data_IF_900134175866
#
_entry.id   IF_900134175866
#
_cell.length_a   1.000
_cell.length_b   1.000
_cell.length_c   1.000
_cell.angle_alpha   90.00
_cell.angle_beta   90.00
_cell.angle_gamma   90.00
#
_symmetry.space_group_name_H-M   'P 1'
#
loop_
_entity.id
_entity.type
_entity.pdbx_description
1 polymer ?
#
# COMPACT_ATOMS: atom_id res chain seq x y z
N UNK A 1 -42.96 -15.08 34.76
CA UNK A 1 -43.01 -16.27 35.40
C UNK A 1 -43.62 -17.13 34.22
N UNK A 2 -42.74 -17.74 33.55
CA UNK A 2 -43.26 -18.99 32.89
C UNK A 2 -41.93 -19.55 32.01
N UNK A 3 -41.06 -19.97 32.20
CA UNK A 3 -39.92 -20.98 31.22
C UNK A 3 -41.01 -21.69 30.42
N UNK A 4 -41.18 -21.68 29.10
CA UNK A 4 -41.15 -23.20 28.83
C UNK A 4 -40.14 -23.88 27.06
N UNK A 5 -39.29 -24.40 27.85
CA UNK A 5 -38.68 -24.95 27.57
C UNK A 5 -38.86 -25.78 25.38
N UNK A 6 -37.40 -25.19 24.83
CA UNK A 6 -36.99 -26.17 23.78
C UNK A 6 -38.04 -27.31 23.06
N UNK A 7 -38.79 -27.53 22.33
CA UNK A 7 -39.62 -28.62 21.96
C UNK A 7 -39.19 -28.67 20.25
N UNK A 8 -38.30 -30.02 20.22
CA UNK A 8 -37.76 -29.82 18.41
C UNK A 8 -39.14 -30.64 17.91
N UNK A 9 -39.34 -30.09 16.65
CA UNK A 9 -40.69 -30.96 16.04
C UNK A 9 -39.97 -31.04 14.44
N UNK A 10 -39.59 -32.45 14.75
CA UNK A 10 -39.00 -33.27 13.29
C UNK A 10 -40.97 -33.27 12.77
N UNK A 11 -41.19 -32.69 11.88
CA UNK A 11 -41.45 -33.39 10.94
C UNK A 11 -42.43 -32.18 9.78
N UNK A 12 -41.27 -32.62 8.23
CA UNK A 12 -41.70 -32.65 7.12
C UNK A 12 -41.26 -32.96 6.24
N UNK A 13 -41.35 -34.23 6.21
CA UNK A 13 -40.23 -35.09 5.13
C UNK A 13 -41.65 -35.43 4.44
N UNK A 14 -42.45 -34.85 3.68
CA UNK A 14 -42.94 -34.80 2.51
C UNK A 14 -42.08 -35.47 1.24
N UNK A 15 -42.54 -36.59 0.80
CA UNK A 15 -42.54 -36.89 -0.37
C UNK A 15 -42.89 -36.41 -0.93
N UNK A 16 -41.39 -35.76 -1.75
CA UNK A 16 -41.42 -34.97 -3.02
C UNK A 16 -40.77 -36.19 -3.77
N UNK A 17 -42.31 -37.02 -4.93
CA UNK A 17 -41.72 -37.67 -5.76
C UNK A 17 -40.83 -37.37 -6.61
N UNK A 18 -39.86 -37.82 -6.45
CA UNK A 18 -39.11 -37.05 -7.54
C UNK A 18 -39.33 -37.18 -9.16
N UNK A 19 -39.39 -35.92 -9.88
CA UNK A 19 -40.30 -36.06 -11.13
C UNK A 19 -39.24 -37.06 -12.27
N UNK A 20 -40.26 -38.31 -12.64
CA UNK A 20 -40.04 -39.02 -13.28
C UNK A 20 -39.21 -39.11 -14.47
N UNK A 21 -38.44 -37.44 -14.35
CA UNK A 21 -37.42 -36.93 -15.58
C UNK A 21 -36.14 -37.66 -15.50
N UNK A 22 -35.85 -37.80 -14.10
CA UNK A 22 -33.91 -38.15 -13.82
C UNK A 22 -33.64 -39.45 -14.82
N UNK A 23 -34.75 -40.12 -14.64
CA UNK A 23 -34.47 -41.72 -15.02
C UNK A 23 -33.91 -41.48 -16.83
N UNK A 24 -34.36 -40.91 -17.75
CA UNK A 24 -34.36 -40.15 -19.15
C UNK A 24 -33.36 -39.59 -19.50
N UNK A 25 -32.38 -39.02 -18.53
CA UNK A 25 -31.42 -38.48 -18.67
C UNK A 25 -29.89 -38.99 -19.12
N UNK A 26 -29.71 -39.92 -18.74
CA UNK A 26 -29.02 -41.47 -19.10
C UNK A 26 -29.08 -41.55 -20.50
N UNK A 27 -29.47 -41.08 -21.50
CA UNK A 27 -29.74 -41.70 -22.38
C UNK A 27 -28.92 -40.90 -23.50
N UNK A 28 -28.37 -39.64 -23.51
CA UNK A 28 -27.40 -38.76 -24.23
C UNK A 28 -25.93 -38.91 -22.93
N UNK A 29 -26.02 -38.72 -22.61
CA UNK A 29 -24.33 -38.86 -21.92
C UNK A 29 -23.89 -40.41 -21.85
N UNK A 30 -23.22 -41.28 -22.09
CA UNK A 30 -22.59 -42.69 -21.94
C UNK A 30 -22.34 -42.57 -20.56
N UNK A 31 -23.26 -44.33 -19.42
CA UNK A 31 -23.27 -44.36 -18.41
C UNK A 31 -21.82 -43.83 -17.33
N UNK A 32 -20.39 -44.40 -18.47
CA UNK A 32 -19.21 -43.73 -17.88
C UNK A 32 -18.92 -42.83 -17.74
N UNK A 33 -19.66 -41.60 -18.43
CA UNK A 33 -18.75 -40.36 -18.28
C UNK A 33 -20.16 -40.14 -16.83
N UNK A 34 -21.32 -40.31 -16.52
CA UNK A 34 -21.85 -39.69 -15.61
C UNK A 34 -21.43 -40.27 -13.93
N UNK A 35 -20.59 -41.61 -14.47
CA UNK A 35 -19.78 -41.57 -12.79
C UNK A 35 -18.43 -40.82 -12.45
N UNK A 36 -17.89 -39.91 -13.37
CA UNK A 36 -17.01 -39.40 -13.84
C UNK A 36 -17.27 -38.06 -13.21
N UNK A 37 -18.68 -37.50 -13.15
CA UNK A 37 -19.14 -36.06 -12.57
C UNK A 37 -19.16 -35.97 -11.09
N UNK A 38 -18.48 -34.64 -10.84
CA UNK A 38 -17.92 -34.25 -9.43
C UNK A 38 -19.50 -34.53 -8.79
N UNK A 39 -19.05 -35.06 -7.35
CA UNK A 39 -20.65 -35.27 -6.22
C UNK A 39 -20.57 -34.00 -5.68
N UNK A 40 -22.00 -34.08 -5.78
CA UNK A 40 -22.84 -32.60 -4.92
C UNK A 40 -21.49 -31.48 -4.28
N UNK A 41 -21.09 -32.40 -3.43
CA UNK A 41 -20.02 -31.45 -2.26
C UNK A 41 -19.12 -30.83 -3.23
N UNK A 42 -18.62 -31.32 -4.31
CA UNK A 42 -17.71 -30.99 -4.88
C UNK A 42 -18.08 -29.61 -5.95
N UNK A 43 -19.09 -29.10 -6.34
CA UNK A 43 -20.29 -27.83 -6.95
C UNK A 43 -19.79 -26.90 -6.41
N UNK A 44 -19.43 -25.92 -6.75
CA UNK A 44 -19.58 -24.47 -6.18
C UNK A 44 -20.82 -24.14 -5.77
N UNK A 45 -20.58 -23.06 -4.76
CA UNK A 45 -22.05 -22.45 -3.60
C UNK A 45 -22.49 -20.99 -4.22
N UNK A 46 -23.16 -20.74 -4.51
CA UNK A 46 -23.67 -18.92 -4.71
C UNK A 46 -24.43 -18.98 -3.68
N UNK A 47 -24.34 -17.82 -2.63
CA UNK A 47 -24.52 -17.54 -1.68
C UNK A 47 -25.27 -16.05 -1.56
N UNK A 48 -24.82 -15.31 -2.87
CA UNK A 48 -25.29 -13.83 -3.56
C UNK A 48 -24.84 -12.70 -2.50
N UNK A 49 -24.18 -12.57 -1.39
CA UNK A 49 -23.54 -11.97 -0.21
C UNK A 49 -22.18 -11.48 -0.58
N UNK A 50 -21.25 -12.76 -1.70
CA UNK A 50 -19.76 -12.19 -1.78
C UNK A 50 -19.45 -11.40 -3.06
N UNK A 51 -18.39 -9.95 -2.91
CA UNK A 51 -18.56 -9.15 -4.19
C UNK A 51 -18.12 -10.02 -5.35
N UNK A 52 -17.52 -10.76 -5.19
CA UNK A 52 -17.25 -11.95 -6.69
C UNK A 52 -18.02 -12.92 -7.05
N UNK A 53 -18.90 -13.17 -5.78
CA UNK A 53 -19.17 -14.63 -5.65
C UNK A 53 -19.94 -15.51 -7.08
N UNK A 54 -20.55 -14.43 -7.75
CA UNK A 54 -21.06 -15.22 -8.87
C UNK A 54 -20.12 -14.94 -9.97
N UNK A 55 -19.21 -14.55 -10.66
CA UNK A 55 -18.02 -15.08 -11.25
C UNK A 55 -17.49 -15.94 -11.22
N UNK A 56 -17.01 -16.43 -9.84
CA UNK A 56 -16.25 -17.73 -9.62
C UNK A 56 -17.16 -18.83 -9.93
N UNK A 57 -18.45 -18.54 -9.35
CA UNK A 57 -19.42 -19.67 -9.69
C UNK A 57 -19.95 -19.87 -10.78
N UNK A 58 -20.00 -19.09 -11.76
CA UNK A 58 -20.58 -19.42 -13.39
C UNK A 58 -18.81 -19.77 -13.92
N UNK A 59 -17.73 -19.36 -13.85
CA UNK A 59 -16.76 -20.05 -14.22
C UNK A 59 -16.35 -21.23 -13.78
N UNK A 60 -16.90 -21.64 -12.48
CA UNK A 60 -16.46 -22.70 -12.19
C UNK A 60 -17.75 -23.95 -12.59
N UNK A 61 -18.82 -23.40 -13.18
CA UNK A 61 -20.31 -24.25 -13.52
C UNK A 61 -19.36 -24.54 -15.22
N UNK A 62 -19.27 -23.11 -15.84
CA UNK A 62 -18.60 -23.20 -17.32
C UNK A 62 -17.71 -24.43 -17.24
N UNK A 63 -16.55 -24.62 -16.65
CA UNK A 63 -15.38 -25.54 -16.35
C UNK A 63 -16.21 -26.96 -16.28
N UNK A 64 -16.70 -27.10 -15.63
CA UNK A 64 -17.48 -28.49 -14.74
C UNK A 64 -18.58 -28.93 -15.92
N UNK A 65 -19.28 -28.11 -16.86
CA UNK A 65 -19.78 -28.02 -17.92
C UNK A 65 -19.31 -28.58 -19.26
N UNK A 66 -17.87 -27.74 -19.56
CA UNK A 66 -17.30 -28.42 -20.33
C UNK A 66 -16.29 -29.36 -20.11
N UNK A 67 -15.55 -29.58 -19.31
CA UNK A 67 -14.83 -30.76 -18.87
C UNK A 67 -15.96 -32.45 -19.13
N UNK A 68 -17.33 -32.42 -18.64
CA UNK A 68 -18.28 -33.59 -18.27
C UNK A 68 -19.25 -33.41 -19.21
N UNK A 69 -19.02 -32.14 -20.34
CA UNK A 69 -19.55 -31.92 -21.41
C UNK A 69 -21.53 -32.31 -20.99
N UNK A 70 -21.78 -31.50 -19.94
CA UNK A 70 -22.70 -31.55 -19.06
C UNK A 70 -24.05 -31.04 -19.81
N UNK A 71 -25.08 -31.57 -19.80
CA UNK A 71 -26.53 -31.22 -20.56
C UNK A 71 -26.93 -29.66 -19.54
N UNK A 72 -27.58 -28.76 -20.02
CA UNK A 72 -28.13 -27.78 -19.62
C UNK A 72 -28.99 -27.69 -18.08
N UNK A 73 -29.72 -29.07 -18.04
CA UNK A 73 -30.44 -29.95 -17.29
C UNK A 73 -29.47 -30.48 -16.15
N UNK A 74 -28.44 -30.84 -16.15
CA UNK A 74 -28.32 -31.31 -15.03
C UNK A 74 -27.73 -30.20 -14.34
N UNK A 75 -27.14 -29.52 -14.79
CA UNK A 75 -26.76 -28.40 -14.13
C UNK A 75 -27.78 -27.75 -13.59
N UNK A 76 -28.73 -27.36 -14.21
CA UNK A 76 -29.83 -26.42 -13.63
C UNK A 76 -31.02 -27.33 -12.07
N UNK A 77 -30.51 -28.94 -12.60
CA UNK A 77 -31.09 -29.33 -11.60
C UNK A 77 -30.76 -29.65 -10.34
N UNK A 78 -29.08 -29.04 -10.71
CA UNK A 78 -28.58 -29.22 -9.27
C UNK A 78 -28.76 -28.04 -8.16
N UNK A 79 -29.25 -27.13 -8.64
CA UNK A 79 -29.51 -25.31 -8.14
C UNK A 79 -30.13 -25.31 -7.10
N UNK A 80 -31.09 -26.17 -7.01
CA UNK A 80 -31.73 -26.31 -5.27
C UNK A 80 -30.52 -26.63 -4.52
N UNK A 81 -29.60 -26.93 -4.68
CA UNK A 81 -28.45 -27.43 -3.66
C UNK A 81 -27.34 -26.07 -3.78
N UNK A 82 -26.96 -25.91 -5.22
CA UNK A 82 -25.69 -24.50 -4.73
C UNK A 82 -26.09 -23.41 -4.74
N UNK A 83 -27.17 -22.71 -4.94
CA UNK A 83 -27.82 -21.70 -4.42
C UNK A 83 -28.63 -21.79 -2.50
N UNK A 84 -27.38 -20.78 -2.53
CA UNK A 84 -27.58 -20.92 -0.72
C UNK A 84 -28.11 -19.65 0.06
N UNK A 85 -28.57 -19.14 0.86
CA UNK A 85 -28.50 -18.19 1.83
C UNK A 85 -29.37 -17.19 0.88
N UNK A 86 -29.24 -15.83 0.48
CA UNK A 86 -30.05 -15.51 -0.04
C UNK A 86 -30.41 -15.39 -1.98
N UNK A 87 -28.96 -16.10 -1.70
CA UNK A 87 -28.87 -16.56 -3.79
C UNK A 87 -29.93 -17.68 -4.06
N UNK A 88 -30.28 -18.69 -2.97
CA UNK A 88 -31.65 -19.53 -2.77
C UNK A 88 -33.35 -18.70 -2.81
N UNK A 89 -33.47 -18.19 -1.64
CA UNK A 89 -34.55 -17.37 -2.28
C UNK A 89 -34.88 -16.62 -3.81
N UNK A 90 -33.65 -16.13 -4.36
CA UNK A 90 -33.84 -15.29 -5.60
C UNK A 90 -34.08 -16.39 -6.48
N UNK A 91 -33.30 -17.51 -6.66
CA UNK A 91 -33.21 -18.75 -7.63
C UNK A 91 -34.57 -19.16 -7.40
N UNK A 92 -35.24 -19.69 -6.51
CA UNK A 92 -36.88 -19.78 -6.51
C UNK A 92 -37.65 -18.97 -7.21
N UNK A 93 -37.85 -18.24 -6.88
CA UNK A 93 -38.42 -16.52 -6.81
C UNK A 93 -38.59 -16.68 -8.88
N UNK A 94 -36.91 -16.85 -9.36
CA UNK A 94 -36.92 -16.64 -10.83
C UNK A 94 -37.24 -18.18 -11.00
N UNK A 95 -37.06 -19.19 -11.06
CA UNK A 95 -37.88 -20.34 -11.58
C UNK A 95 -39.08 -20.70 -11.38
N UNK A 96 -39.73 -19.93 -10.14
CA UNK A 96 -41.20 -19.81 -10.36
C UNK A 96 -41.53 -19.33 -11.29
N UNK A 97 -41.22 -18.14 -12.04
CA UNK A 97 -41.76 -17.07 -12.59
C UNK A 97 -41.68 -17.28 -14.19
N UNK A 98 -40.57 -18.02 -14.62
CA UNK A 98 -39.52 -18.27 -15.64
C UNK A 98 -39.74 -19.67 -16.19
N UNK A 99 -39.59 -20.48 -15.13
CA UNK A 99 -39.84 -22.09 -15.25
C UNK A 99 -38.38 -22.69 -15.65
N UNK A 100 -38.28 -23.57 -16.15
CA UNK A 100 -37.11 -24.51 -17.00
C UNK A 100 -36.15 -23.74 -17.66
N UNK A 101 -35.08 -23.01 -17.60
CA UNK A 101 -34.35 -22.15 -18.66
C UNK A 101 -33.36 -23.02 -18.65
N UNK A 102 -32.24 -22.67 -19.54
CA UNK A 102 -31.22 -22.99 -20.04
C UNK A 102 -29.78 -22.54 -19.06
N UNK A 103 -28.89 -23.18 -19.31
CA UNK A 103 -27.54 -21.99 -18.37
C UNK A 103 -27.09 -21.04 -18.84
N UNK A 104 -27.00 -20.94 -20.10
CA UNK A 104 -26.78 -19.57 -20.91
C UNK A 104 -27.49 -18.21 -20.47
N UNK A 105 -29.26 -18.80 -20.43
CA UNK A 105 -30.24 -18.11 -19.14
C UNK A 105 -30.14 -17.55 -18.14
N UNK A 106 -29.39 -18.67 -17.08
CA UNK A 106 -29.24 -18.79 -16.12
C UNK A 106 -28.20 -17.59 -15.88
N UNK A 107 -27.04 -17.83 -16.59
CA UNK A 107 -26.00 -17.18 -16.78
C UNK A 107 -25.82 -14.99 -17.12
N UNK A 108 -27.05 -14.72 -17.70
CA UNK A 108 -27.55 -13.78 -18.14
C UNK A 108 -28.15 -12.90 -17.21
N UNK A 109 -28.92 -13.85 -16.07
CA UNK A 109 -29.78 -13.49 -14.66
C UNK A 109 -28.87 -13.05 -13.59
N UNK A 110 -27.49 -14.04 -13.66
CA UNK A 110 -27.15 -13.75 -12.82
C UNK A 110 -25.89 -12.54 -12.62
N UNK A 111 -25.72 -12.27 -14.10
CA UNK A 111 -25.22 -11.10 -14.58
C UNK A 111 -26.01 -9.54 -14.31
N UNK A 112 -27.53 -9.76 -14.71
CA UNK A 112 -28.03 -8.59 -14.57
C UNK A 112 -28.11 -8.38 -13.58
N UNK A 113 -28.42 -9.03 -12.32
CA UNK A 113 -28.51 -9.34 -10.77
C UNK A 113 -27.53 -8.85 -10.47
N UNK A 114 -26.21 -9.07 -10.67
CA UNK A 114 -25.17 -8.86 -9.47
C UNK A 114 -24.29 -7.88 -10.21
N UNK A 115 -23.82 -7.62 -11.33
CA UNK A 115 -22.90 -6.90 -12.25
C UNK A 115 -23.69 -5.60 -13.56
N UNK A 116 -24.77 -5.03 -12.42
CA UNK A 116 -25.29 -3.93 -12.71
C UNK A 116 -24.48 -2.59 -12.93
N UNK A 117 -24.80 -1.90 -13.11
CA UNK A 117 -23.96 -0.28 -13.47
C UNK A 117 -23.50 0.05 -11.99
N UNK A 118 -24.21 0.02 -10.85
CA UNK A 118 -24.23 0.09 -9.75
C UNK A 118 -22.85 -0.64 -9.27
N UNK A 119 -22.82 -2.05 -9.21
CA UNK A 119 -21.36 -3.18 -8.88
C UNK A 119 -20.56 -2.55 -10.29
N UNK A 120 -20.93 -2.28 -11.44
CA UNK A 120 -19.26 -1.54 -12.04
C UNK A 120 -18.75 -0.95 -12.03
N UNK A 121 -19.37 0.23 -11.47
CA UNK A 121 -18.59 1.20 -10.47
C UNK A 121 -17.93 1.19 -9.11
N UNK A 122 -18.95 0.02 -8.32
CA UNK A 122 -18.17 -0.07 -7.17
C UNK A 122 -16.45 -1.01 -7.28
N UNK A 123 -16.86 -1.75 -8.64
CA UNK A 123 -15.47 -2.69 -8.80
C UNK A 123 -14.64 -1.67 -9.14
N UNK A 124 -15.03 -0.72 -10.28
CA UNK A 124 -14.25 0.30 -11.26
C UNK A 124 -13.25 1.21 -9.47
N UNK A 125 -14.22 1.67 -8.71
CA UNK A 125 -13.67 2.14 -7.97
C UNK A 125 -13.00 1.84 -6.94
N UNK A 126 -13.13 0.21 -6.01
CA UNK A 126 -12.63 -0.48 -5.85
C UNK A 126 -10.63 -0.50 -6.44
N UNK A 127 -10.88 -1.02 -8.17
CA UNK A 127 -9.39 -1.04 -8.71
C UNK A 127 -9.15 0.15 -8.37
N UNK A 128 -9.55 1.35 -8.70
CA UNK A 128 -8.76 2.65 -8.65
C UNK A 128 -8.23 3.09 -7.46
N UNK A 129 -9.03 2.46 -6.11
CA UNK A 129 -8.69 2.77 -4.46
C UNK A 129 -7.66 2.02 -4.11
N UNK A 130 -7.53 0.86 -4.53
CA UNK A 130 -6.61 0.14 -4.69
C UNK A 130 -5.55 -0.08 -5.11
N UNK A 131 -4.44 0.71 -4.15
CA UNK A 131 -2.85 0.79 -4.75
C UNK A 131 -2.13 0.22 -4.03
N UNK A 132 -1.54 -1.00 -4.29
CA UNK A 132 -0.33 -1.84 -3.96
C UNK A 132 0.88 -1.34 -2.81
N UNK A 133 0.92 -2.48 -2.20
CA UNK A 133 1.65 -1.76 -0.69
C UNK A 133 2.42 -3.05 -0.58
N UNK A 134 3.79 -3.13 -0.94
CA UNK A 134 4.61 -3.83 -0.86
C UNK A 134 4.76 -4.59 0.82
N UNK A 135 4.54 -3.64 1.83
CA UNK A 135 4.43 -4.25 2.79
C UNK A 135 3.18 -5.15 3.81
N UNK A 136 2.62 -4.76 2.82
CA UNK A 136 0.64 -4.61 4.01
C UNK A 136 0.83 -6.49 2.74
N UNK A 137 0.61 -6.34 1.52
CA UNK A 137 -0.18 -7.32 0.15
C UNK A 137 0.90 -7.88 -0.05
N UNK A 138 0.23 -9.44 -0.11
CA UNK A 138 1.04 -9.89 -0.95
C UNK A 138 0.87 -10.16 -2.21
N UNK A 139 1.79 -10.13 -3.56
CA UNK A 139 2.18 -9.88 -4.56
C UNK A 139 1.26 -10.95 -5.40
N UNK A 140 0.87 -12.09 -4.97
CA UNK A 140 0.52 -13.21 -5.74
C UNK A 140 -1.52 -12.85 -5.63
N UNK A 141 -2.02 -12.73 -4.49
CA UNK A 141 -3.40 -12.22 -3.91
C UNK A 141 -4.10 -11.72 -4.68
N UNK A 142 -2.72 -10.56 -4.16
CA UNK A 142 -3.49 -9.02 -4.95
C UNK A 142 -3.34 -8.74 -6.33
N UNK A 143 -2.18 -9.55 -6.72
CA UNK A 143 -2.47 -8.97 -8.34
C UNK A 143 -3.29 -10.09 -9.10
N UNK A 144 -3.81 -11.10 -8.55
CA UNK A 144 -4.76 -11.98 -9.42
C UNK A 144 -6.38 -10.92 -8.94
N UNK A 145 -6.28 -10.27 -7.75
CA UNK A 145 -7.51 -9.87 -7.70
C UNK A 145 -7.65 -8.59 -8.57
N UNK A 146 -7.04 -7.65 -8.77
CA UNK A 146 -6.85 -7.05 -9.77
C UNK A 146 -7.32 -7.11 -11.30
N UNK A 147 -6.08 -8.47 -11.30
CA UNK A 147 -6.63 -8.87 -12.43
C UNK A 147 -8.16 -9.70 -12.98
N UNK A 148 -8.75 -9.92 -12.06
CA UNK A 148 -10.08 -10.48 -12.01
C UNK A 148 -10.96 -9.05 -11.74
N UNK A 149 -10.75 -7.79 -11.08
CA UNK A 149 -11.75 -6.78 -11.37
C UNK A 149 -11.64 -6.34 -12.75
N UNK A 150 -10.52 -6.39 -13.42
CA UNK A 150 -9.93 -5.24 -14.66
C UNK A 150 -10.92 -6.42 -15.82
N UNK A 151 -11.46 -8.06 -15.89
CA UNK A 151 -11.20 -8.85 -16.75
C UNK A 151 -12.58 -9.03 -16.76
N UNK A 152 -13.69 -8.78 -15.52
CA UNK A 152 -14.79 -8.68 -15.34
C UNK A 152 -15.37 -7.14 -16.19
N UNK A 153 -14.98 -6.31 -15.56
CA UNK A 153 -14.84 -4.71 -16.73
C UNK A 153 -14.73 -4.92 -17.84
N UNK A 154 -13.64 -5.11 -18.62
CA UNK A 154 -13.06 -5.11 -19.72
C UNK A 154 -12.70 -6.31 -20.42
N UNK A 155 -13.70 -6.81 -20.81
CA UNK A 155 -13.85 -8.54 -21.21
C UNK A 155 -12.75 -8.89 -22.42
N UNK A 156 -13.24 -7.74 -23.52
CA UNK A 156 -12.05 -7.64 -24.91
C UNK A 156 -11.16 -6.97 -24.79
N UNK A 157 -10.37 -6.51 -23.23
CA UNK A 157 -9.56 -6.21 -22.84
C UNK A 157 -8.19 -7.19 -23.08
N UNK A 158 -6.82 -6.65 -23.73
CA UNK A 158 -5.67 -7.67 -24.10
C UNK A 158 -4.79 -8.11 -22.78
N UNK A 159 -4.68 -9.14 -22.38
CA UNK A 159 -3.54 -9.40 -21.35
C UNK A 159 -3.23 -8.55 -20.90
N UNK A 160 -1.84 -8.16 -22.29
CA UNK A 160 -0.63 -6.85 -21.73
C UNK A 160 -1.32 -5.95 -21.36
N UNK A 161 -2.54 -5.08 -21.57
CA UNK A 161 -2.95 -3.52 -21.21
C UNK A 161 -3.42 -3.92 -19.90
N UNK A 162 -4.28 -5.23 -19.66
CA UNK A 162 -4.81 -5.51 -18.10
C UNK A 162 -3.05 -5.27 -17.12
N UNK A 163 -2.75 -6.38 -17.65
CA UNK A 163 -0.95 -5.79 -17.02
C UNK A 163 -0.42 -5.25 -16.88
N UNK A 164 -0.26 -4.06 -17.80
CA UNK A 164 -0.31 -2.33 -17.46
C UNK A 164 -1.12 -1.72 -16.86
N UNK A 165 -2.47 -2.09 -16.83
CA UNK A 165 -3.13 -1.27 -16.20
C UNK A 165 -2.92 -1.69 -14.25
N UNK A 166 -2.40 -3.00 -13.84
CA UNK A 166 -2.27 -3.17 -12.58
C UNK A 166 -0.83 -3.12 -12.53
N UNK A 167 0.05 -2.69 -12.97
CA UNK A 167 1.34 -2.15 -13.16
C UNK A 167 1.32 -0.60 -12.46
N UNK A 168 0.47 0.24 -13.09
CA UNK A 168 0.10 1.42 -12.82
C UNK A 168 -0.22 1.97 -11.15
N UNK A 169 -0.83 0.53 -10.79
CA UNK A 169 -1.55 0.54 -9.14
C UNK A 169 -0.48 0.48 -8.18
N UNK A 170 0.98 0.16 -8.70
CA UNK A 170 1.94 -0.08 -7.75
C UNK A 170 2.93 0.88 -7.46
N UNK A 171 2.37 1.93 -8.30
CA UNK A 171 3.10 2.79 -7.87
C UNK A 171 4.65 3.23 -9.45
N UNK A 172 5.02 4.32 -9.04
CA UNK A 172 6.15 4.58 -9.93
C UNK A 172 7.31 3.82 -10.31
N UNK A 173 7.55 3.20 -8.66
CA UNK A 173 9.08 2.71 -9.44
C UNK A 173 9.05 1.44 -9.16
N UNK A 174 7.97 0.78 -8.75
CA UNK A 174 7.73 -0.38 -8.81
C UNK A 174 7.09 -0.98 -10.49
N UNK A 175 6.53 -0.20 -10.87
CA UNK A 175 5.71 0.20 -12.24
C UNK A 175 7.29 0.15 -13.32
N UNK A 176 8.57 1.13 -13.17
CA UNK A 176 9.13 1.18 -14.08
C UNK A 176 10.32 -0.26 -13.75
N UNK A 177 10.24 -0.69 -12.50
CA UNK A 177 11.09 -1.81 -12.49
C UNK A 177 10.67 -2.90 -12.70
N UNK A 178 9.33 -2.95 -12.97
CA UNK A 178 8.77 -4.33 -13.27
C UNK A 178 8.77 -4.24 -14.37
N UNK A 179 8.15 -3.16 -15.53
CA UNK A 179 8.49 -3.13 -16.83
C UNK A 179 9.95 -2.87 -17.44
N UNK A 180 10.80 -2.44 -16.90
CA UNK A 180 11.78 -3.20 -17.54
C UNK A 180 12.50 -4.70 -17.70
N UNK A 181 11.85 -5.34 -16.54
CA UNK A 181 11.82 -6.73 -17.33
C UNK A 181 11.12 -7.98 -17.57
N UNK A 182 9.91 -6.96 -18.42
CA UNK A 182 8.43 -7.84 -18.86
C UNK A 182 8.34 -7.48 -20.26
N UNK A 183 7.81 -8.27 -21.05
CA UNK A 183 7.75 -7.86 -22.20
C UNK A 183 5.74 -7.86 -22.88
N UNK A 184 5.56 -7.72 -23.91
CA UNK A 184 4.26 -7.42 -24.58
C UNK A 184 3.73 -9.31 -24.27
N UNK A 185 4.75 -9.95 -24.45
CA UNK A 185 4.13 -11.46 -24.15
C UNK A 185 4.28 -12.37 -22.57
N UNK A 186 4.43 -11.21 -21.70
CA UNK A 186 5.04 -11.87 -20.41
C UNK A 186 3.55 -12.57 -19.86
N UNK A 187 3.72 -13.40 -19.18
CA UNK A 187 2.27 -14.03 -18.63
C UNK A 187 1.99 -13.54 -17.39
N UNK A 188 1.02 -13.91 -16.47
CA UNK A 188 0.71 -13.57 -15.68
C UNK A 188 1.72 -13.84 -14.53
N UNK A 189 1.94 -15.36 -14.85
CA UNK A 189 2.83 -15.58 -13.58
C UNK A 189 4.83 -14.99 -13.83
N UNK A 190 4.63 -14.96 -15.15
CA UNK A 190 6.26 -14.03 -14.66
C UNK A 190 5.97 -12.46 -14.65
N UNK A 191 4.99 -11.95 -14.57
CA UNK A 191 4.84 -10.57 -14.21
C UNK A 191 5.15 -10.74 -12.32
N UNK A 192 4.00 -11.63 -11.82
CA UNK A 192 4.07 -11.85 -10.16
C UNK A 192 5.42 -12.56 -10.11
N UNK A 193 6.07 -13.12 -10.57
CA UNK A 193 7.32 -13.62 -10.06
C UNK A 193 8.80 -12.30 -9.81
N UNK A 194 8.49 -11.85 -11.03
CA UNK A 194 9.08 -10.33 -11.24
C UNK A 194 8.65 -9.14 -10.33
N UNK A 195 7.44 -8.91 -9.91
CA UNK A 195 6.70 -8.18 -8.77
C UNK A 195 7.27 -8.90 -6.98
N UNK A 196 7.05 -9.98 -7.27
CA UNK A 196 8.16 -10.70 -6.49
C UNK A 196 9.06 -10.65 -5.93
N UNK A 197 10.16 -10.64 -7.38
CA UNK A 197 11.74 -10.41 -6.89
C UNK A 197 11.81 -8.54 -6.53
N UNK A 198 11.29 -7.92 -7.55
CA UNK A 198 11.18 -6.26 -7.00
C UNK A 198 10.57 -6.01 -5.50
N UNK A 199 10.12 -6.38 -4.61
CA UNK A 199 9.67 -6.19 -3.56
C UNK A 199 10.31 -6.94 -2.64
N UNK A 200 11.17 -8.11 -3.10
CA UNK A 200 11.50 -8.99 -1.86
C UNK A 200 13.51 -8.68 -1.89
N UNK A 201 14.34 -9.02 -3.36
CA UNK A 201 14.87 -8.76 -3.51
C UNK A 201 15.67 -7.24 -3.72
N UNK A 202 14.89 -7.09 -4.21
CA UNK A 202 15.23 -4.96 -4.52
C UNK A 202 14.70 -3.96 -3.09
N UNK A 203 13.69 -4.68 -2.49
CA UNK A 203 12.76 -3.89 -1.68
C UNK A 203 12.33 -2.53 -2.19
N UNK A 204 11.88 -2.53 -3.50
CA UNK A 204 11.42 -1.45 -4.49
C UNK A 204 9.92 -1.42 -4.00
N UNK A 205 9.63 -0.05 -3.64
CA UNK A 205 7.97 0.12 -3.45
C UNK A 205 7.65 -0.05 -1.67
N UNK A 206 8.77 -1.14 -1.17
CA UNK A 206 8.77 -1.13 0.84
C UNK A 206 8.80 0.49 0.52
N UNK A 207 8.25 1.22 1.79
CA UNK A 207 8.51 2.11 1.87
C UNK A 207 9.72 1.98 2.80
N UNK A 208 10.44 2.86 2.41
CA UNK A 208 11.71 3.24 3.83
C UNK A 208 10.65 3.71 4.55
N UNK A 209 10.38 2.74 5.89
CA UNK A 209 9.35 3.51 6.90
C UNK A 209 9.73 4.73 7.39
N UNK A 210 8.94 5.66 6.32
CA UNK A 210 8.87 7.49 6.73
C UNK A 210 8.58 7.01 8.04
N UNK A 211 9.43 6.97 8.90
CA UNK A 211 9.51 7.53 10.30
C UNK A 211 9.44 8.73 11.01
N UNK A 212 8.97 9.16 10.10
CA UNK A 212 7.77 10.61 10.26
C UNK A 212 6.16 10.04 10.55
N UNK A 213 5.72 9.33 10.40
CA UNK A 213 4.39 9.13 10.84
C UNK A 213 4.04 7.81 12.14
N UNK A 214 5.05 7.86 12.74
CA UNK A 214 5.03 6.76 13.95
C UNK A 214 5.07 7.06 14.96
N UNK A 215 6.10 8.90 14.98
CA UNK A 215 6.07 9.42 15.89
C UNK A 215 5.67 10.68 16.44
N UNK A 216 4.31 10.47 16.41
CA UNK A 216 3.06 11.49 17.75
C UNK A 216 2.96 11.42 18.39
N UNK A 217 3.61 10.40 19.17
CA UNK A 217 3.97 10.65 20.34
C UNK A 217 5.21 10.21 21.03
N UNK A 218 5.72 10.83 22.19
CA UNK A 218 7.31 10.93 22.93
C UNK A 218 7.62 9.99 22.84
N UNK A 219 8.65 9.83 22.10
CA UNK A 219 10.00 8.53 22.80
C UNK A 219 9.70 7.66 23.67
N UNK A 220 9.71 9.22 24.79
CA UNK A 220 9.03 8.87 26.41
C UNK A 220 7.93 8.20 26.90
N UNK A 221 6.98 8.46 25.45
CA UNK A 221 5.56 7.97 26.32
C UNK A 221 5.53 6.55 25.63
N UNK A 222 6.42 6.24 24.84
CA UNK A 222 6.20 4.90 23.99
C UNK A 222 7.05 4.16 24.66
N UNK A 223 8.36 3.77 25.40
CA UNK A 223 8.79 3.33 26.15
C UNK A 223 8.10 2.74 27.40
N UNK A 224 7.47 3.48 28.36
CA UNK A 224 6.48 3.43 29.34
C UNK A 224 5.20 2.26 29.13
N UNK A 225 4.90 2.52 28.03
CA UNK A 225 3.54 1.57 27.22
C UNK A 225 3.26 0.13 26.75
N UNK A 226 4.50 -0.14 26.51
CA UNK A 226 4.87 -1.49 25.50
C UNK A 226 6.53 -1.72 25.02
N UNK A 227 6.61 -2.51 26.16
CA UNK A 227 8.06 -2.75 26.34
C UNK A 227 8.31 -4.01 25.12
N UNK A 228 7.38 -4.52 24.33
CA UNK A 228 7.00 -6.14 23.95
C UNK A 228 7.08 -6.28 22.73
N UNK A 229 6.35 -4.96 21.99
CA UNK A 229 6.24 -4.79 20.29
C UNK A 229 7.38 -4.03 19.86
N UNK A 230 8.42 -3.98 20.43
CA UNK A 230 9.40 -2.54 19.87
C UNK A 230 10.61 -3.85 19.11
N UNK A 231 10.36 -4.96 19.24
CA UNK A 231 11.41 -6.09 18.25
C UNK A 231 10.89 -6.37 16.88
N UNK A 232 9.76 -5.42 16.25
CA UNK A 232 8.99 -5.68 14.96
C UNK A 232 9.80 -5.14 13.83
N UNK A 233 11.06 -4.48 14.06
CA UNK A 233 11.44 -3.80 13.18
C UNK A 233 13.38 -4.32 13.43
N UNK A 234 13.37 -5.60 13.92
CA UNK A 234 15.11 -6.27 13.82
C UNK A 234 14.41 -6.94 13.16
N UNK A 235 15.45 -7.08 11.75
CA UNK A 235 15.24 -8.03 10.72
C UNK A 235 15.70 -9.40 11.20
N UNK A 236 14.83 -10.74 11.74
CA UNK A 236 15.03 -11.70 12.16
C UNK A 236 16.94 -12.24 12.34
N UNK A 237 16.76 -13.28 13.30
CA UNK A 237 17.55 -13.93 13.95
C UNK A 237 18.24 -12.89 15.14
N UNK A 238 17.43 -12.65 16.13
CA UNK A 238 17.83 -12.04 17.36
C UNK A 238 17.11 -12.70 18.38
N UNK A 239 18.18 -13.29 19.59
CA UNK A 239 16.86 -14.57 20.25
C UNK A 239 16.43 -13.78 21.52
N UNK A 240 15.28 -14.18 21.83
CA UNK A 240 14.33 -13.62 23.36
C UNK A 240 15.45 -12.85 24.04
N UNK A 241 16.25 -13.30 24.38
CA UNK A 241 17.54 -12.79 25.41
C UNK A 241 17.96 -11.84 24.99
N UNK A 242 18.73 -11.65 23.73
CA UNK A 242 19.28 -10.21 23.09
C UNK A 242 18.16 -9.11 22.71
N UNK A 243 16.33 -9.60 22.55
CA UNK A 243 15.62 -8.63 22.22
C UNK A 243 15.57 -7.63 23.28
N UNK A 244 15.61 -8.06 24.52
CA UNK A 244 15.24 -8.05 25.99
C UNK A 244 16.83 -6.89 26.37
N UNK A 245 17.89 -7.26 26.30
CA UNK A 245 19.25 -6.59 25.99
C UNK A 245 19.04 -4.84 24.95
N UNK A 246 19.00 -5.64 23.82
CA UNK A 246 18.68 -4.62 22.91
C UNK A 246 17.48 -3.26 23.69
N UNK A 247 16.37 -3.85 23.79
CA UNK A 247 15.12 -2.80 25.01
C UNK A 247 16.38 -1.84 25.46
N UNK A 248 16.65 -3.11 26.96
CA UNK A 248 17.61 -2.11 28.00
C UNK A 248 18.37 -1.22 27.45
N UNK A 249 19.02 -1.58 26.34
CA UNK A 249 20.04 -0.76 25.37
C UNK A 249 19.11 0.53 25.19
N UNK A 250 18.40 0.71 24.47
CA UNK A 250 17.68 1.86 24.05
C UNK A 250 17.03 2.59 24.68
N UNK A 251 16.41 2.30 25.75
CA UNK A 251 16.01 2.38 26.96
C UNK A 251 17.23 3.35 27.58
N UNK A 252 18.16 2.71 28.28
CA UNK A 252 19.56 3.64 28.75
C UNK A 252 19.54 4.68 27.72
N UNK A 253 19.82 5.04 26.49
CA UNK A 253 19.89 5.82 25.64
C UNK A 253 18.63 6.34 25.01
N UNK A 254 17.66 6.31 25.84
CA UNK A 254 16.63 7.17 24.88
C UNK A 254 16.79 8.43 24.83
N UNK A 255 17.55 9.66 25.34
CA UNK A 255 17.80 10.80 25.00
C UNK A 255 18.78 10.92 23.81
N UNK A 256 18.92 9.86 22.75
CA UNK A 256 19.92 9.87 21.83
C UNK A 256 18.59 9.80 20.36
N UNK A 257 17.18 9.84 21.03
CA UNK A 257 16.00 9.37 20.29
C UNK A 257 15.08 10.92 20.34
N UNK A 258 15.06 11.60 19.69
CA UNK A 258 14.41 12.73 19.32
C UNK A 258 13.19 12.47 19.06
N UNK A 259 11.93 13.27 19.78
CA UNK A 259 10.29 13.06 19.11
C UNK A 259 10.23 14.19 18.57
N UNK A 260 9.22 14.77 17.25
CA UNK A 260 8.89 15.75 16.52
C UNK A 260 8.97 16.93 17.40
N UNK A 261 8.93 17.09 18.66
CA UNK A 261 7.92 18.01 19.74
C UNK A 261 9.20 18.42 20.51
N UNK A 262 10.37 17.58 21.00
CA UNK A 262 11.05 18.63 21.90
C UNK A 262 12.35 19.30 20.46
N UNK A 263 12.65 20.50 21.28
CA UNK A 263 13.89 21.36 20.81
C UNK A 263 15.02 20.56 19.92
N UNK A 264 15.64 20.87 18.57
CA UNK A 264 16.52 19.79 18.21
C UNK A 264 17.85 20.14 19.02
N UNK A 265 18.45 18.98 19.38
CA UNK A 265 19.81 18.66 19.75
C UNK A 265 20.79 19.43 18.99
N UNK A 266 21.86 19.47 19.31
CA UNK A 266 23.01 20.61 18.69
C UNK A 266 24.45 20.08 18.83
N UNK A 267 25.14 19.82 18.29
CA UNK A 267 26.16 19.17 18.21
C UNK A 267 27.25 20.55 18.74
N UNK A 268 28.13 19.41 19.76
CA UNK A 268 28.88 20.62 21.06
C UNK A 268 30.30 20.09 20.28
N UNK A 269 31.27 21.33 20.34
CA UNK A 269 32.28 21.40 19.94
C UNK A 269 32.79 21.58 18.47
N UNK A 270 31.76 21.40 17.69
CA UNK A 270 32.54 21.58 15.80
C UNK A 270 30.97 22.64 15.42
N UNK A 271 31.12 23.62 15.78
CA UNK A 271 30.65 24.54 14.87
C UNK A 271 31.14 24.86 13.77
N UNK A 272 30.43 25.24 13.04
CA UNK A 272 30.32 25.94 11.21
C UNK A 272 30.86 26.86 10.93
N UNK A 273 32.32 27.50 10.64
CA UNK A 273 32.31 28.70 10.24
C UNK A 273 32.61 29.08 9.23
N UNK A 274 31.54 29.76 8.37
CA UNK A 274 31.16 30.23 7.11
C UNK A 274 32.34 31.61 6.87
N UNK A 275 33.29 30.46 5.73
CA UNK A 275 34.24 31.70 5.19
C UNK A 275 33.70 32.26 4.02
N UNK A 276 33.63 33.66 3.71
CA UNK A 276 33.49 34.08 2.56
C UNK A 276 34.97 34.48 2.25
N UNK A 277 34.97 34.77 0.71
CA UNK A 277 36.14 35.34 -0.06
C UNK A 277 35.94 36.82 -0.48
N UNK A 278 34.81 37.40 -0.10
CA UNK A 278 34.83 38.88 -0.71
C UNK A 278 34.82 39.77 0.53
N UNK A 279 35.09 40.98 0.03
CA UNK A 279 35.36 41.83 1.73
C UNK A 279 33.84 43.03 1.13
N UNK A 280 33.49 44.02 2.33
CA UNK A 280 32.55 44.79 1.79
C UNK A 280 33.23 45.86 0.88
N UNK A 281 32.27 46.30 0.17
CA UNK A 281 30.78 46.27 0.40
C UNK A 281 30.68 44.60 -0.62
N UNK A 282 29.57 44.52 -0.32
CA UNK A 282 29.51 43.18 -0.85
C UNK A 282 28.13 42.76 -2.28
N UNK A 283 28.28 41.99 -3.28
CA UNK A 283 27.40 42.40 -4.31
C UNK A 283 26.07 42.70 -3.80
N UNK A 284 25.63 43.19 -4.32
CA UNK A 284 23.98 43.16 -4.41
C UNK A 284 22.84 42.07 -4.20
N UNK A 285 23.14 40.68 -5.22
CA UNK A 285 22.98 39.81 -5.38
C UNK A 285 22.65 38.80 -3.87
N UNK A 286 23.71 39.33 -2.67
CA UNK A 286 23.56 38.78 -1.29
C UNK A 286 22.39 39.72 -0.39
N UNK A 287 22.33 40.99 -0.77
CA UNK A 287 21.34 41.68 -0.14
C UNK A 287 19.59 41.88 -0.56
N UNK A 288 19.22 40.91 -1.18
CA UNK A 288 17.87 41.19 -1.88
C UNK A 288 16.66 41.31 -1.14
N UNK A 289 15.46 41.74 -1.55
CA UNK A 289 14.16 41.36 -0.70
C UNK A 289 13.82 40.21 -0.99
N UNK A 290 12.65 39.79 0.27
CA UNK A 290 12.18 38.55 -0.34
C UNK A 290 11.42 38.73 -1.29
N UNK A 291 11.35 36.97 -2.27
CA UNK A 291 10.50 37.15 -3.51
C UNK A 291 8.66 37.57 -2.88
N UNK A 292 8.53 37.88 -3.74
CA UNK A 292 6.85 37.83 -3.99
C UNK A 292 6.20 36.39 -3.75
N UNK A 293 5.28 36.45 -2.65
CA UNK A 293 4.82 34.49 -2.65
C UNK A 293 3.07 34.99 -2.71
N UNK A 294 2.62 34.14 -3.29
CA UNK A 294 1.19 33.77 -3.22
C UNK A 294 0.82 33.46 -1.92
N UNK A 295 -0.54 33.96 -1.72
CA UNK A 295 -1.35 33.80 -0.29
C UNK A 295 -1.25 32.84 0.44
N UNK A 296 -1.36 31.28 -0.75
CA UNK A 296 -1.16 30.03 -0.11
C UNK A 296 0.42 29.53 0.28
N UNK A 297 1.85 30.47 -0.35
CA UNK A 297 2.71 30.32 0.02
C UNK A 297 3.07 30.99 1.08
N UNK A 298 2.99 31.90 1.39
CA UNK A 298 2.63 32.85 2.78
C UNK A 298 2.12 32.04 3.86
N UNK A 299 1.12 31.37 3.59
CA UNK A 299 0.62 30.67 4.90
C UNK A 299 1.65 29.44 5.04
N UNK A 300 2.07 28.97 4.21
CA UNK A 300 2.73 28.05 3.92
C UNK A 300 3.91 28.25 4.40
N UNK A 301 4.85 29.06 4.41
CA UNK A 301 5.80 30.08 4.95
C UNK A 301 5.46 30.38 6.42
N UNK A 302 4.97 30.96 6.77
CA UNK A 302 4.62 31.60 8.08
C UNK A 302 4.68 29.99 8.71
N UNK A 303 3.40 29.11 8.83
CA UNK A 303 3.93 27.71 9.28
C UNK A 303 5.61 27.11 9.64
N UNK A 304 5.69 27.04 7.88
CA UNK A 304 7.33 26.75 8.57
C UNK A 304 8.07 27.61 9.28
N UNK A 305 8.23 28.97 9.45
CA UNK A 305 8.67 29.96 10.16
C UNK A 305 8.66 29.69 11.61
N UNK A 306 7.11 29.58 12.14
CA UNK A 306 7.21 29.26 13.27
C UNK A 306 7.28 28.06 13.68
N UNK A 307 7.44 26.96 13.18
CA UNK A 307 7.59 25.39 13.44
C UNK A 307 9.62 25.39 13.74
N UNK A 308 10.36 26.78 12.32
CA UNK A 308 11.48 26.82 12.76
C UNK A 308 12.19 27.66 14.33
N UNK A 309 10.93 28.28 14.75
CA UNK A 309 10.94 29.30 15.82
C UNK A 309 11.15 28.15 16.96
N UNK A 310 9.91 27.40 16.97
CA UNK A 310 9.80 26.69 18.11
C UNK A 310 10.85 25.53 18.58
N UNK A 311 11.06 25.17 17.31
CA UNK A 311 12.53 24.23 17.52
C UNK A 311 13.85 24.90 17.94
N UNK A 312 13.83 26.13 17.65
CA UNK A 312 15.12 26.61 17.99
C UNK A 312 15.99 26.91 17.30
N UNK A 313 15.91 26.84 15.46
CA UNK A 313 16.60 26.52 14.91
C UNK A 313 17.26 27.83 14.12
N UNK A 314 15.91 28.47 14.40
CA UNK A 314 16.19 30.02 13.56
C UNK A 314 15.69 31.13 14.59
N UNK A 315 15.80 32.47 14.86
CA UNK A 315 15.94 33.20 15.74
C UNK A 315 15.67 34.40 15.09
N UNK A 316 14.52 35.36 15.52
CA UNK A 316 14.26 37.15 15.45
C UNK A 316 15.57 37.83 14.93
N UNK A 317 16.13 38.32 14.51
CA UNK A 317 17.22 39.71 14.23
C UNK A 317 17.08 40.62 15.09
N UNK A 318 17.60 40.94 16.23
CA UNK A 318 17.57 42.26 17.16
C UNK A 318 17.52 43.40 16.07
N UNK A 319 17.10 44.81 16.40
CA UNK A 319 16.85 46.05 16.28
C UNK A 319 18.28 46.67 15.82
N UNK A 320 19.66 46.47 16.63
CA UNK A 320 20.70 46.66 16.72
C UNK A 320 21.52 45.55 16.53
N UNK A 321 20.84 44.76 15.34
CA UNK A 321 21.93 43.80 14.99
C UNK A 321 21.99 43.88 12.97
N UNK A 322 23.00 44.47 12.22
CA UNK A 322 22.96 44.60 10.72
C UNK A 322 23.01 43.50 10.57
N UNK A 323 22.04 43.07 9.31
CA UNK A 323 22.13 41.47 8.23
C UNK A 323 22.34 42.45 7.04
N UNK A 324 23.60 42.26 6.62
CA UNK A 324 24.01 42.38 5.23
C UNK A 324 24.29 41.17 4.45
N UNK A 325 23.92 40.20 4.68
CA UNK A 325 23.59 39.39 3.56
C UNK A 325 22.20 38.63 4.07
N UNK A 326 21.49 38.32 2.98
CA UNK A 326 19.86 37.80 2.97
C UNK A 326 19.83 36.70 2.46
N UNK A 327 19.71 35.81 2.60
CA UNK A 327 19.25 34.14 2.05
C UNK A 327 17.48 34.72 1.32
N UNK A 328 17.51 34.35 0.62
CA UNK A 328 16.24 34.79 -0.19
C UNK A 328 15.40 33.27 0.54
N UNK A 329 13.99 33.32 0.60
CA UNK A 329 13.27 31.63 1.08
C UNK A 329 12.29 31.50 0.04
N UNK A 330 11.77 30.72 -0.54
CA UNK A 330 10.47 30.62 -1.22
C UNK A 330 9.90 28.90 -0.83
N UNK A 331 8.48 28.82 -1.02
CA UNK A 331 7.96 27.73 -0.84
C UNK A 331 7.77 26.99 -1.90
N UNK A 332 8.30 25.45 -2.15
CA UNK A 332 7.82 24.77 -2.99
C UNK A 332 7.28 23.46 -2.83
N UNK A 333 6.18 23.05 -3.74
CA UNK A 333 5.01 22.10 -3.38
C UNK A 333 5.23 20.37 -4.40
N UNK A 334 5.06 19.90 -3.40
CA UNK A 334 5.37 18.53 -3.52
C UNK A 334 4.35 17.18 -3.54
N UNK A 335 3.62 16.98 -4.26
CA UNK A 335 2.56 15.91 -3.69
C UNK A 335 1.38 16.60 -2.48
N UNK A 336 0.98 17.90 -2.39
CA UNK A 336 0.34 18.53 -1.75
C UNK A 336 0.59 19.21 -0.63
N UNK A 337 2.67 18.68 -0.30
CA UNK A 337 2.79 19.16 1.10
C UNK A 337 4.06 20.23 0.24
N UNK A 338 4.05 21.01 1.35
CA UNK A 338 4.88 22.03 1.05
C UNK A 338 6.77 22.04 2.03
N UNK A 339 7.42 23.05 1.14
CA UNK A 339 9.01 22.27 1.73
C UNK A 339 9.35 23.82 1.66
N UNK A 340 9.70 24.66 2.66
CA UNK A 340 11.13 26.03 2.71
C UNK A 340 12.14 25.77 2.22
N UNK A 341 12.79 26.56 1.04
CA UNK A 341 14.00 26.39 0.52
C UNK A 341 14.36 27.84 0.38
N UNK A 342 15.62 27.54 0.64
CA UNK A 342 16.82 28.90 0.71
C UNK A 342 17.41 28.68 -0.34
N UNK A 343 17.39 29.79 -1.10
CA UNK A 343 18.51 29.87 -2.28
C UNK A 343 19.39 30.54 -2.02
N UNK A 344 20.94 29.28 -1.59
CA UNK A 344 21.73 29.94 -1.32
C UNK A 344 23.04 30.12 -2.60
N UNK A 345 22.17 30.11 -3.50
CA UNK A 345 22.89 30.28 -5.02
C UNK A 345 24.10 31.23 -4.95
N UNK A 346 23.64 32.94 -4.64
CA UNK A 346 24.90 33.77 -4.66
C UNK A 346 25.81 33.76 -3.28
N UNK A 347 25.44 33.68 -2.46
CA UNK A 347 26.24 32.98 -1.07
C UNK A 347 27.19 31.73 -1.41
N UNK A 348 26.74 30.80 -2.27
CA UNK A 348 27.76 29.78 -2.14
C UNK A 348 28.72 30.30 -3.91
N UNK A 349 28.46 30.96 -4.59
CA UNK A 349 29.89 31.62 -5.18
C UNK A 349 30.69 32.21 -4.53
N UNK A 350 30.40 32.97 -3.30
CA UNK A 350 31.62 33.38 -2.38
C UNK A 350 31.84 33.17 -1.22
N UNK A 351 31.47 31.75 -0.71
CA UNK A 351 32.06 30.38 0.07
C UNK A 351 33.00 29.97 -0.44
N UNK A 352 33.78 29.39 0.67
CA UNK A 352 35.36 29.17 0.52
C UNK A 352 34.61 27.56 1.26
N UNK A 353 35.07 26.71 0.10
CA UNK A 353 34.46 25.09 0.44
C UNK A 353 35.08 24.37 1.21
N UNK A 354 34.28 23.90 1.91
CA UNK A 354 35.19 22.75 2.78
C UNK A 354 35.82 21.67 2.46
N UNK A 355 36.69 21.04 2.55
CA UNK A 355 37.37 19.71 2.11
C UNK A 355 36.78 18.48 2.67
N UNK A 356 35.56 18.04 3.82
CA UNK A 356 35.36 17.19 4.17
C UNK A 356 34.53 16.11 3.20
N UNK A 357 35.68 15.24 2.29
CA UNK A 357 35.22 14.03 1.37
C UNK A 357 34.33 13.66 1.94
N UNK A 358 33.09 12.80 1.54
CA UNK A 358 32.27 12.21 1.78
C UNK A 358 32.73 10.85 1.08
N UNK A 359 32.57 9.80 1.90
CA UNK A 359 33.53 8.59 1.46
C UNK A 359 32.50 8.16 0.35
N UNK A 360 33.30 7.49 -0.96
CA UNK A 360 32.26 6.72 -1.89
C UNK A 360 31.57 5.60 -1.61
N UNK A 361 30.51 5.41 -2.23
CA UNK A 361 29.17 4.36 -1.62
C UNK A 361 29.97 3.31 -1.32
N UNK A 362 30.79 2.65 -2.38
CA UNK A 362 31.37 1.57 -2.18
C UNK A 362 32.52 1.10 -1.25
N UNK A 363 32.95 2.33 -1.03
CA UNK A 363 34.37 2.35 0.36
C UNK A 363 33.71 1.61 1.58
N UNK A 364 32.36 2.76 1.78
CA UNK A 364 31.87 2.40 2.65
C UNK A 364 30.54 0.92 3.05
N UNK A 365 30.48 0.32 1.73
CA UNK A 365 29.54 -0.81 1.68
C UNK A 365 31.24 -1.73 1.74
N UNK A 366 31.83 -1.69 1.35
CA UNK A 366 33.16 -2.68 1.81
C UNK A 366 33.63 -2.91 3.07
N UNK A 367 33.16 -1.73 4.12
CA UNK A 367 33.86 -1.77 4.92
C UNK A 367 32.86 -2.52 6.32
N UNK A 368 31.52 -1.96 6.13
CA UNK A 368 30.47 -2.82 6.42
C UNK A 368 30.08 -4.50 5.88
N UNK A 369 30.73 -5.13 4.59
CA UNK A 369 30.53 -6.08 4.29
C UNK A 369 31.17 -7.40 5.27
N UNK A 370 31.59 -7.43 6.20
CA UNK A 370 31.87 -8.76 7.06
C UNK A 370 31.26 -8.16 8.30
N UNK A 371 30.30 -7.14 8.41
CA UNK A 371 29.55 -6.82 9.75
C UNK A 371 28.64 -7.90 10.06
N UNK A 372 27.96 -8.73 11.14
CA UNK A 372 27.29 -9.70 11.46
C UNK A 372 25.98 -9.12 11.74
N UNK A 373 26.08 -7.63 12.06
CA UNK A 373 25.27 -7.00 12.97
C UNK A 373 25.50 -5.46 11.73
N UNK A 374 24.09 -4.89 11.66
CA UNK A 374 23.86 -3.69 10.72
C UNK A 374 23.11 -2.97 11.15
N UNK A 375 23.20 -2.08 11.78
CA UNK A 375 22.00 -0.86 12.70
C UNK A 375 22.17 0.41 11.75
N UNK A 376 21.03 0.75 11.44
CA UNK A 376 21.24 2.00 10.50
C UNK A 376 20.28 2.91 11.68
N UNK A 377 20.98 4.43 11.42
CA UNK A 377 20.10 5.57 12.06
C UNK A 377 20.26 6.93 11.48
N UNK A 378 19.18 7.20 11.49
CA UNK A 378 19.03 8.52 10.85
C UNK A 378 19.31 9.75 11.46
N UNK A 379 20.00 10.60 11.40
CA UNK A 379 19.87 12.35 12.08
C UNK A 379 18.37 12.94 11.99
N UNK A 380 17.65 13.09 12.93
CA UNK A 380 16.74 13.54 12.55
C UNK A 380 16.66 15.04 12.63
N UNK A 381 16.57 15.85 11.22
CA UNK A 381 17.14 17.49 10.73
C UNK A 381 18.33 17.42 10.74
N UNK A 382 19.20 16.51 10.47
CA UNK A 382 20.38 16.40 10.97
C UNK A 382 21.46 18.06 10.17
N UNK A 383 21.23 18.81 9.63
CA UNK A 383 21.73 19.89 9.02
C UNK A 383 21.68 21.42 9.97
N UNK A 384 20.03 20.95 10.67
CA UNK A 384 19.59 21.95 11.62
C UNK A 384 20.46 21.82 13.08
N UNK A 385 21.25 20.64 13.18
CA UNK A 385 21.98 20.41 14.40
C UNK A 385 23.13 20.98 14.71
N UNK A 386 24.01 21.51 13.55
CA UNK A 386 25.35 22.14 12.94
C UNK A 386 25.38 23.74 13.65
N UNK A 387 25.96 23.93 14.75
CA UNK A 387 25.87 24.99 15.11
C UNK A 387 26.56 26.23 14.49
N UNK A 388 26.70 27.43 13.80
CA UNK A 388 27.17 28.20 13.06
C UNK A 388 27.65 29.14 13.89
N UNK A 389 28.94 29.48 13.99
CA UNK A 389 29.87 30.49 14.71
C UNK A 389 29.01 31.71 14.62
N UNK A 390 29.29 32.72 16.05
CA UNK A 390 28.64 34.41 16.00
C UNK A 390 29.27 34.93 15.23
N UNK A 391 29.82 34.78 14.57
CA UNK A 391 30.69 35.70 12.97
C UNK A 391 30.21 34.64 11.93
N UNK A 392 29.55 33.93 11.34
CA UNK A 392 29.00 33.53 10.20
C UNK A 392 27.69 33.67 10.42
N UNK A 393 27.52 34.11 11.45
CA UNK A 393 25.77 34.62 11.66
C UNK A 393 25.50 35.81 10.95
N UNK A 394 26.85 36.58 11.11
CA UNK A 394 26.63 37.95 10.29
C UNK A 394 26.48 38.38 9.44
#
# INVERSE_FOLDING_TARGET
MAAQEFTIHKYWILKNEFPTSFHNLEQSIGPALLKKVPKLKQWPHFSGEGEYDHMEFIRSIDIIKEDFELPDRLVTARFNTLFTRSGHRWYIKLRQAHGHQSWTWWKAQLINKLANDAWRFKVETAFESTIFNAERDKDLPWFYQQKDRLTVLYPDMSEFMIHRKILRQCGHDIEHAVKRRTTEKSSAEDIINILEEVTTRNRIGSRRVNLKTRFKTSWKDYVDKNPKENANNISLHVTDNQESELSALLYYHKEAFESEKEPLGAIVGHEVDIIINIERPYLALLGRPAYPASPKSREALEIHVKDLLDLGVIRTVGHNEEVVITTLVMVTWHNGKSRMVGDFRALNTCTIADSYPIPKIHIALNQISQAMYISTMYALKGFHQNVVTPRARK
#
